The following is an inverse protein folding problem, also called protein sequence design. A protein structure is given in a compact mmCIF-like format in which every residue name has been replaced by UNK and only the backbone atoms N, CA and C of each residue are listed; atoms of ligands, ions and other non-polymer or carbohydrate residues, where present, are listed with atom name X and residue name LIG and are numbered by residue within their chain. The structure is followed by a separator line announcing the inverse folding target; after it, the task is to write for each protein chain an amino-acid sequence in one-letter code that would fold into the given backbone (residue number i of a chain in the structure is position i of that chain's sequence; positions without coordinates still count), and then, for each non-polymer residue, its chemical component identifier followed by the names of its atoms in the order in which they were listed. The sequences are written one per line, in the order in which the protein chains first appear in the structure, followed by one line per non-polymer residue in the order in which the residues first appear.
data_IF_274703345217
#
_entry.id   IF_274703345217
#
_cell.length_a   1.000
_cell.length_b   1.000
_cell.length_c   1.000
_cell.angle_alpha   90.00
_cell.angle_beta   90.00
_cell.angle_gamma   90.00
#
_symmetry.space_group_name_H-M   'P 1'
#
loop_
_entity.id
_entity.type
_entity.pdbx_description
1 polymer ?
#
# COMPACT_ATOMS: atom_id res chain seq x y z
N UNK A 1 -22.76 10.21 -0.92
CA UNK A 1 -21.55 10.31 -1.81
C UNK A 1 -20.70 9.03 -1.55
N UNK A 2 -20.90 8.11 -2.03
CA UNK A 2 -20.09 7.03 -1.58
C UNK A 2 -18.31 7.05 -2.01
N UNK A 3 -17.79 7.54 -1.10
CA UNK A 3 -16.65 7.57 -1.36
C UNK A 3 -15.88 5.73 -1.75
N UNK A 4 -15.92 5.33 -3.23
CA UNK A 4 -14.79 4.49 -3.26
C UNK A 4 -13.50 4.77 -2.51
N UNK A 5 -13.11 4.43 -1.45
CA UNK A 5 -12.12 4.07 -1.09
C UNK A 5 -11.44 2.49 -1.55
N UNK A 6 -10.82 3.15 -2.61
CA UNK A 6 -9.94 1.85 -3.78
C UNK A 6 -8.99 1.65 -2.88
N UNK A 7 -9.30 0.87 -1.91
CA UNK A 7 -7.94 -0.05 -1.13
C UNK A 7 -7.69 -1.30 -2.28
N UNK A 8 -6.48 -1.61 -2.78
CA UNK A 8 -6.85 -2.81 -3.40
C UNK A 8 -6.59 -4.19 -2.78
N UNK A 9 -7.51 -5.34 -3.53
CA UNK A 9 -7.84 -6.36 -3.29
C UNK A 9 -6.52 -7.23 -2.94
N UNK A 10 -6.46 -7.89 -1.74
CA UNK A 10 -5.60 -8.71 -1.71
C UNK A 10 -5.09 -9.68 -2.29
N UNK A 11 -6.09 -10.73 -2.97
CA UNK A 11 -6.02 -11.68 -4.19
C UNK A 11 -5.60 -11.34 -5.15
N UNK A 12 -5.67 -9.99 -5.44
CA UNK A 12 -4.42 -9.64 -6.46
C UNK A 12 -2.71 -9.25 -6.09
N UNK A 13 -2.48 -9.66 -4.88
CA UNK A 13 -1.28 -9.14 -4.28
C UNK A 13 -0.02 -10.79 -4.68
N UNK A 14 0.84 -10.07 -4.76
CA UNK A 14 1.97 -11.29 -5.51
C UNK A 14 2.14 -12.25 -3.98
N UNK A 15 2.31 -13.40 -4.16
CA UNK A 15 1.99 -14.77 -3.10
C UNK A 15 3.51 -14.52 -2.06
N UNK A 16 4.39 -13.45 -2.52
CA UNK A 16 5.48 -13.01 -1.89
C UNK A 16 5.19 -11.28 -1.07
N UNK A 17 4.53 -10.82 -1.29
CA UNK A 17 4.26 -9.57 -0.75
C UNK A 17 2.77 -10.08 -0.11
N UNK A 18 3.49 -9.25 1.55
CA UNK A 18 2.95 -9.59 2.70
C UNK A 18 2.56 -7.78 3.39
N UNK A 19 2.94 -6.98 2.82
CA UNK A 19 2.50 -5.33 3.28
C UNK A 19 2.09 -4.53 2.14
N UNK A 20 0.94 -3.66 2.57
CA UNK A 20 0.22 -2.97 1.61
C UNK A 20 0.34 -1.54 2.20
N UNK A 21 0.50 -0.62 1.47
CA UNK A 21 0.47 0.89 2.20
C UNK A 21 0.15 1.54 0.84
N UNK A 22 -0.46 3.26 1.17
CA UNK A 22 -0.79 3.96 0.15
C UNK A 22 -0.07 5.47 0.77
N UNK A 23 0.32 5.78 -0.63
CA UNK A 23 0.76 7.24 -0.64
C UNK A 23 0.39 8.34 -0.23
N UNK A 24 0.54 9.57 0.47
CA UNK A 24 0.03 10.94 -0.25
C UNK A 24 -1.08 11.45 -1.04
N UNK A 25 -0.64 10.75 -2.09
CA UNK A 25 -1.27 10.93 -3.46
C UNK A 25 -2.51 10.68 -4.05
N UNK A 26 -2.38 9.20 -2.87
CA UNK A 26 -3.47 7.77 -3.02
C UNK A 26 -3.12 6.74 -4.24
N UNK A 27 -1.73 6.49 -4.48
CA UNK A 27 -1.34 5.40 -4.98
C UNK A 27 -1.00 4.63 -4.13
N UNK A 28 -1.54 3.00 -4.20
CA UNK A 28 -1.22 1.96 -3.54
C UNK A 28 -0.12 1.03 -4.12
N UNK A 29 0.24 0.61 -3.28
CA UNK A 29 1.82 0.11 -3.80
C UNK A 29 1.36 -1.46 -2.49
N UNK A 30 1.91 -2.94 -3.19
CA UNK A 30 2.44 -4.34 -2.25
C UNK A 30 4.04 -4.17 -2.17
N UNK A 31 4.37 -4.53 -1.16
CA UNK A 31 5.58 -4.76 -0.47
C UNK A 31 5.76 -6.37 -0.05
N UNK A 32 7.16 -6.76 -0.12
CA UNK A 32 7.73 -7.86 0.34
C UNK A 32 8.02 -7.92 1.94
N UNK A 33 8.68 -7.04 2.06
CA UNK A 33 9.27 -6.62 3.47
C UNK A 33 8.46 -5.17 4.05
N UNK A 34 8.43 -5.19 5.48
CA UNK A 34 8.16 -3.94 5.97
C UNK A 34 8.21 -2.45 4.50
N UNK A 35 7.81 -1.57 4.45
CA UNK A 35 8.12 -0.63 3.86
C UNK A 35 8.43 0.81 5.02
N UNK A 36 9.49 1.68 4.81
CA UNK A 36 9.54 2.71 5.87
C UNK A 36 9.00 4.69 4.99
N UNK A 37 8.49 4.92 5.99
CA UNK A 37 7.69 6.20 5.91
C UNK A 37 8.76 7.79 5.49
N UNK A 38 8.45 7.78 4.42
CA UNK A 38 9.23 9.11 3.73
C UNK A 38 8.80 10.44 4.33
N UNK A 39 8.42 10.76 5.08
CA UNK A 39 7.90 12.31 5.13
C UNK A 39 8.00 13.35 4.68
N UNK A 40 9.47 13.61 4.32
CA UNK A 40 9.38 14.84 2.94
C UNK A 40 9.03 14.32 1.72
N UNK A 41 8.83 13.20 1.29
CA UNK A 41 8.47 12.50 -0.23
C UNK A 41 6.75 12.29 -0.11
N UNK A 42 6.12 12.33 1.14
CA UNK A 42 5.09 11.59 0.90
C UNK A 42 4.16 10.23 0.76
N UNK A 43 5.49 9.25 0.76
CA UNK A 43 5.53 8.01 -0.33
C UNK A 43 6.04 6.98 1.00
N UNK A 44 5.92 5.50 0.95
CA UNK A 44 6.33 4.74 1.73
C UNK A 44 7.84 4.05 0.83
N UNK A 45 8.92 3.62 1.23
CA UNK A 45 9.62 3.68 0.65
C UNK A 45 10.27 1.82 1.15
N UNK A 46 10.55 1.25 0.11
CA UNK A 46 11.58 0.00 -0.26
C UNK A 46 12.23 -0.19 -1.26
N UNK A 47 13.31 -0.90 -1.23
CA UNK A 47 14.21 -1.00 -2.64
C UNK A 47 13.06 -1.56 -3.49
N UNK A 48 13.34 -0.99 -4.60
CA UNK A 48 12.52 -1.54 -5.84
C UNK A 48 11.81 -2.58 -5.98
N UNK A 49 12.76 -3.94 -5.92
CA UNK A 49 12.38 -5.13 -5.87
C UNK A 49 11.53 -5.86 -4.97
N UNK A 50 10.93 -4.73 -4.01
CA UNK A 50 9.99 -5.33 -3.11
C UNK A 50 8.61 -4.60 -2.98
N UNK A 51 9.06 -3.96 -4.11
CA UNK A 51 7.74 -2.89 -3.91
C UNK A 51 6.99 -3.20 -5.75
N UNK A 52 5.35 -3.17 -5.69
CA UNK A 52 4.84 -3.71 -6.78
C UNK A 52 3.82 -2.53 -6.78
N UNK A 53 3.18 -1.65 -7.52
CA UNK A 53 2.47 -0.81 -8.18
C UNK A 53 0.81 -1.72 -8.08
N UNK A 54 0.09 -1.46 -6.85
CA UNK A 54 -1.24 -2.07 -7.38
C UNK A 54 -2.74 -1.30 -7.58
N UNK A 55 -2.72 -0.56 -6.94
CA UNK A 55 -4.12 0.63 -8.21
C UNK A 55 -3.61 2.30 -7.46
N UNK A 56 -4.61 2.86 -8.33
CA UNK A 56 -4.65 4.41 -8.00
C UNK A 56 -5.84 4.47 -6.85
N UNK A 57 -5.81 5.15 -6.09
CA UNK A 57 -6.89 5.84 -5.07
C UNK A 57 -7.33 6.81 -4.87
N UNK A 58 -7.85 7.60 -3.96
CA UNK A 58 -8.23 8.81 -3.93
C UNK A 58 -7.04 9.31 -2.67
N UNK A 59 -6.16 10.95 -2.86
CA UNK A 59 -5.09 11.21 -2.19
C UNK A 59 -5.59 11.24 -0.54
N UNK A 60 -4.30 10.76 0.19
CA UNK A 60 -5.40 10.70 1.57
C UNK A 60 -3.60 11.32 2.78
N UNK A 61 -4.36 12.28 3.04
CA UNK A 61 -3.63 13.11 4.42
C UNK A 61 -2.97 12.41 5.39
N UNK A 62 -3.58 10.98 6.05
CA UNK A 62 -3.62 10.19 6.69
C UNK A 62 -2.54 8.87 6.15
N UNK A 63 -1.88 8.97 4.80
CA UNK A 63 -1.35 8.03 4.79
C UNK A 63 -0.39 6.99 4.96
N UNK A 64 0.27 8.09 6.17
CA UNK A 64 1.60 7.64 7.26
C UNK A 64 0.49 6.07 8.05
N UNK A 65 -0.99 6.21 8.11
CA UNK A 65 -1.97 5.47 8.49
C UNK A 65 -2.07 4.11 7.82
N UNK A 66 -1.85 4.58 6.36
CA UNK A 66 -2.22 3.03 5.48
C UNK A 66 -2.06 2.03 5.25
N UNK A 67 -0.52 1.83 6.24
CA UNK A 67 0.19 0.65 6.23
C UNK A 67 -1.05 -0.64 6.91
N UNK A 68 -0.40 -2.02 5.69
CA UNK A 68 -1.12 -2.93 6.41
C UNK A 68 -0.47 -4.14 6.18
N UNK A 69 -1.06 -5.15 7.10
CA UNK A 69 0.03 -6.47 7.08
C UNK A 69 -1.32 -7.24 6.26
N UNK A 70 -0.88 -8.09 5.16
CA UNK A 70 -1.31 -8.96 4.51
C UNK A 70 -2.59 -10.03 5.53
N UNK A 71 -3.96 -9.98 5.66
CA UNK A 71 -4.79 -10.76 6.52
C UNK A 71 -4.12 -12.35 6.20
N UNK A 72 -4.46 -13.16 7.75
CA UNK A 72 -3.83 -14.41 7.81
C UNK A 72 -4.62 -15.62 7.37
N UNK A 73 -5.82 -15.01 7.17
CA UNK A 73 -6.86 -16.36 6.50
C UNK A 73 -6.93 -16.11 4.98
N UNK A 74 -5.90 -15.62 4.45
CA UNK A 74 -5.70 -15.74 2.53
C UNK A 74 -4.89 -16.06 2.60
N UNK A 75 -4.37 -17.41 2.87
CA UNK A 75 -3.45 -18.38 2.67
C UNK A 75 -4.09 -19.67 2.29
#
# INVERSE_FOLDING_TARGET
MSTNNKKPDWTLAPADHHWCAQDENGDWYWYRVEPEPSLGGGVWRSNSRHQQFACHGEPNPQWIQSLQLRPADMA
#
